data_IF_240301468416
#
_entry.id   IF_240301468416
#
_cell.length_a   1.000
_cell.length_b   1.000
_cell.length_c   1.000
_cell.angle_alpha   90.00
_cell.angle_beta   90.00
_cell.angle_gamma   90.00
#
_symmetry.space_group_name_H-M   'P 1'
#
loop_
_entity.id
_entity.type
_entity.pdbx_description
1 polymer ?
#
# COMPACT_ATOMS: atom_id res chain seq x y z
N UNK A 1 5.60 -22.39 -7.75
CA UNK A 1 5.11 -20.95 -8.80
C UNK A 1 6.07 -20.00 -8.22
N UNK A 2 6.95 -19.32 -8.71
CA UNK A 2 7.60 -18.74 -8.79
C UNK A 2 7.63 -16.84 -8.77
N UNK A 3 7.76 -16.26 -8.00
CA UNK A 3 6.99 -14.38 -8.15
C UNK A 3 8.44 -13.99 -7.89
N UNK A 4 8.33 -12.63 -8.52
CA UNK A 4 9.58 -11.65 -8.81
C UNK A 4 8.85 -10.50 -7.84
N UNK A 5 9.68 -10.17 -7.01
CA UNK A 5 9.28 -9.24 -5.98
C UNK A 5 9.77 -7.65 -6.00
N UNK A 6 9.45 -6.99 -6.22
CA UNK A 6 10.14 -5.83 -6.42
C UNK A 6 9.83 -5.18 -4.66
N UNK A 7 10.91 -3.86 -4.17
CA UNK A 7 10.44 -3.56 -3.14
C UNK A 7 10.50 -4.73 -1.90
N UNK A 8 11.00 -6.00 -2.16
CA UNK A 8 11.31 -6.75 -1.19
C UNK A 8 11.82 -6.64 0.27
N UNK A 9 12.86 -5.40 -0.03
CA UNK A 9 13.60 -5.24 1.42
C UNK A 9 12.43 -4.14 2.70
N UNK A 10 11.42 -4.31 1.63
CA UNK A 10 10.54 -2.97 2.79
C UNK A 10 10.13 -4.10 3.58
N UNK A 11 8.97 -3.22 4.46
CA UNK A 11 7.96 -3.79 5.27
C UNK A 11 7.44 -5.00 4.55
N UNK A 12 6.74 -4.57 3.86
CA UNK A 12 5.85 -5.73 3.30
C UNK A 12 6.43 -6.63 2.40
N UNK A 13 7.56 -5.92 1.11
CA UNK A 13 8.19 -7.16 0.61
C UNK A 13 8.97 -8.36 1.32
N UNK A 14 9.42 -7.59 2.93
CA UNK A 14 10.67 -8.73 3.31
C UNK A 14 9.51 -9.60 4.01
N UNK A 15 8.10 -9.43 4.39
CA UNK A 15 6.93 -10.19 4.75
C UNK A 15 6.76 -11.12 3.92
N UNK A 16 6.48 -10.38 2.86
CA UNK A 16 5.86 -11.01 1.24
C UNK A 16 6.85 -12.79 1.04
N UNK A 17 7.71 -12.30 1.21
CA UNK A 17 8.80 -13.07 1.07
C UNK A 17 8.66 -14.12 1.35
N UNK A 18 8.85 -14.14 2.59
CA UNK A 18 8.61 -15.35 3.69
C UNK A 18 6.85 -16.02 3.26
N UNK A 19 5.93 -15.03 3.15
CA UNK A 19 4.81 -15.85 2.96
C UNK A 19 4.73 -16.60 1.72
N UNK A 20 5.64 -16.14 0.44
CA UNK A 20 5.37 -16.86 -0.58
C UNK A 20 6.65 -18.36 0.05
N UNK A 21 7.74 -17.75 0.48
CA UNK A 21 8.30 -19.43 0.76
C UNK A 21 7.80 -20.59 1.49
N UNK A 22 6.66 -19.88 2.47
CA UNK A 22 5.96 -20.36 4.02
C UNK A 22 4.72 -21.25 2.85
N UNK A 23 4.40 -21.15 1.67
CA UNK A 23 3.29 -21.86 1.31
C UNK A 23 4.19 -22.77 -0.37
N UNK A 24 5.39 -22.72 0.02
CA UNK A 24 6.30 -24.13 -1.08
C UNK A 24 6.57 -22.77 -2.52
N UNK A 25 6.24 -21.66 -2.76
CA UNK A 25 6.57 -20.99 -4.27
C UNK A 25 7.92 -20.33 -3.88
N UNK A 26 8.80 -19.94 -4.64
CA UNK A 26 9.82 -19.62 -5.02
C UNK A 26 9.66 -17.64 -5.02
N UNK A 27 10.34 -17.06 -4.44
CA UNK A 27 10.37 -15.72 -3.89
C UNK A 27 11.82 -15.15 -4.87
N UNK A 28 11.62 -14.17 -5.55
CA UNK A 28 12.88 -13.59 -6.49
C UNK A 28 12.39 -12.35 -6.36
N UNK A 29 14.00 -11.64 -5.51
CA UNK A 29 13.98 -10.44 -5.73
C UNK A 29 14.42 -9.44 -6.93
N UNK A 30 13.68 -8.71 -7.58
CA UNK A 30 13.42 -7.40 -8.39
C UNK A 30 14.45 -6.66 -7.82
N UNK A 31 15.48 -5.95 -8.07
CA UNK A 31 16.56 -4.60 -7.97
C UNK A 31 15.66 -3.84 -9.11
N UNK A 32 16.43 -2.30 -8.08
CA UNK A 32 15.46 -1.20 -8.82
C UNK A 32 15.73 -0.83 -9.52
N UNK A 33 17.30 -1.11 -10.21
CA UNK A 33 17.67 -0.93 -11.46
C UNK A 33 17.58 -1.30 -13.00
N UNK A 34 15.74 -2.42 -12.39
CA UNK A 34 15.86 -2.57 -13.62
C UNK A 34 14.29 -2.12 -14.20
N UNK A 35 14.00 -0.75 -12.92
CA UNK A 35 12.69 0.18 -13.43
C UNK A 35 12.87 1.58 -12.87
N UNK A 36 14.24 2.10 -12.58
CA UNK A 36 14.42 3.26 -11.60
C UNK A 36 14.87 4.22 -13.25
N UNK A 37 15.59 3.46 -14.10
CA UNK A 37 16.20 4.34 -15.48
C UNK A 37 17.58 4.70 -15.22
N UNK A 38 18.13 4.24 -14.07
CA UNK A 38 19.39 4.40 -13.90
C UNK A 38 20.26 4.18 -14.40
N UNK A 39 20.07 2.92 -15.28
CA UNK A 39 21.35 2.03 -16.47
C UNK A 39 20.32 2.00 -17.41
N UNK A 40 20.82 3.08 -18.78
CA UNK A 40 20.47 3.10 -20.06
C UNK A 40 21.28 1.79 -20.86
N UNK A 41 22.70 1.45 -20.32
CA UNK A 41 23.25 1.42 -20.68
C UNK A 41 23.64 -0.64 -20.65
N UNK A 42 23.02 -1.28 -19.54
CA UNK A 42 22.91 -2.49 -19.45
C UNK A 42 21.67 -3.58 -20.05
N UNK A 43 21.25 -3.26 -20.95
CA UNK A 43 20.33 -3.38 -21.77
C UNK A 43 20.75 -4.99 -22.49
N UNK A 44 21.69 -5.52 -21.94
CA UNK A 44 22.33 -6.66 -23.05
C UNK A 44 22.59 -7.93 -21.86
N UNK A 45 23.26 -8.25 -20.82
CA UNK A 45 23.77 -9.32 -20.21
C UNK A 45 23.67 -10.13 -19.21
N UNK A 46 23.47 -8.90 -17.96
CA UNK A 46 23.45 -10.05 -16.57
C UNK A 46 22.06 -9.79 -15.89
N UNK A 47 21.37 -9.16 -16.27
CA UNK A 47 19.38 -9.06 -15.89
C UNK A 47 18.48 -9.65 -16.59
N UNK A 48 18.67 -10.55 -17.38
CA UNK A 48 17.62 -11.17 -18.17
C UNK A 48 17.58 -12.45 -17.16
N UNK A 49 18.30 -13.05 -16.59
CA UNK A 49 17.47 -14.41 -15.94
C UNK A 49 17.00 -14.49 -15.03
N UNK A 50 16.40 -13.18 -14.19
CA UNK A 50 16.10 -13.03 -13.14
C UNK A 50 14.71 -13.12 -13.06
N UNK A 51 14.27 -12.23 -13.93
CA UNK A 51 12.71 -11.98 -14.99
C UNK A 51 12.47 -13.37 -15.90
N UNK A 52 13.27 -13.85 -16.74
CA UNK A 52 12.96 -15.10 -17.59
C UNK A 52 12.11 -15.86 -17.40
N UNK A 53 12.44 -16.26 -16.05
CA UNK A 53 11.53 -17.58 -15.09
C UNK A 53 10.12 -17.38 -14.25
N UNK A 54 9.72 -16.08 -13.94
CA UNK A 54 9.02 -15.69 -13.24
C UNK A 54 7.43 -15.76 -13.95
N UNK A 55 6.19 -16.49 -12.91
CA UNK A 55 5.15 -16.79 -13.28
C UNK A 55 4.45 -15.79 -12.70
N UNK A 56 5.05 -15.34 -12.00
CA UNK A 56 4.03 -13.82 -11.56
C UNK A 56 4.75 -12.07 -10.87
N UNK A 57 4.99 -11.26 -10.87
CA UNK A 57 5.32 -10.00 -10.08
C UNK A 57 4.66 -9.48 -9.59
N UNK A 58 4.92 -9.13 -8.05
CA UNK A 58 4.26 -8.39 -7.12
C UNK A 58 5.49 -7.05 -6.88
N UNK A 59 4.92 -5.93 -7.42
CA UNK A 59 4.96 -4.65 -7.33
C UNK A 59 5.28 -3.58 -6.34
N UNK A 60 6.26 -3.68 -5.11
CA UNK A 60 5.78 -2.68 -3.95
C UNK A 60 6.82 -1.21 -3.81
N UNK A 61 7.65 -1.49 -4.85
CA UNK A 61 9.10 -0.64 -4.85
C UNK A 61 8.04 1.60 -5.24
N UNK A 62 8.60 1.67 -4.22
CA UNK A 62 8.22 3.15 -4.12
C UNK A 62 8.72 4.32 -3.15
N UNK A 63 8.65 5.27 -3.30
CA UNK A 63 9.70 6.30 -2.62
C UNK A 63 8.24 6.66 -1.33
N UNK A 64 8.84 6.37 0.48
CA UNK A 64 8.38 6.57 1.59
C UNK A 64 7.81 7.70 1.26
N UNK A 65 6.49 7.90 1.48
CA UNK A 65 5.51 8.99 1.54
C UNK A 65 5.63 9.97 2.90
N UNK A 66 5.71 9.29 3.99
CA UNK A 66 6.05 10.11 5.19
C UNK A 66 7.53 9.85 5.91
N UNK A 67 8.41 10.40 5.12
CA UNK A 67 9.73 10.66 5.13
C UNK A 67 10.04 11.90 4.90
N UNK A 68 9.24 12.79 5.72
CA UNK A 68 9.79 14.52 5.97
C UNK A 68 8.26 15.06 5.61
N UNK A 69 8.65 16.40 5.10
CA UNK A 69 7.44 17.55 5.00
C UNK A 69 7.51 17.35 3.31
N UNK A 70 6.19 17.64 2.79
CA UNK A 70 6.10 17.33 1.36
C UNK A 70 6.50 18.80 0.58
N UNK A 71 7.48 19.25 0.22
CA UNK A 71 8.29 20.37 -0.25
C UNK A 71 7.54 19.76 -2.22
N UNK A 72 7.93 20.77 -3.12
CA UNK A 72 7.74 20.56 -4.57
C UNK A 72 8.55 19.25 -5.02
N UNK A 73 9.53 19.32 -4.43
CA UNK A 73 10.93 18.41 -4.78
C UNK A 73 10.64 16.80 -4.43
N UNK A 74 9.80 17.15 -2.52
CA UNK A 74 9.66 15.43 -2.44
C UNK A 74 8.10 14.91 -3.06
N UNK A 75 6.74 15.88 -3.24
CA UNK A 75 5.96 15.26 -4.20
C UNK A 75 6.34 14.78 -5.40
N UNK A 76 8.17 15.15 -6.16
CA UNK A 76 7.73 14.98 -7.73
C UNK A 76 8.52 13.33 -7.72
N UNK A 77 9.59 13.29 -6.40
CA UNK A 77 9.71 12.16 -5.93
C UNK A 77 8.89 10.79 -5.72
N UNK A 78 8.07 11.49 -5.03
CA UNK A 78 6.48 10.45 -4.71
C UNK A 78 5.85 9.64 -5.73
N UNK A 79 5.67 10.65 -6.86
CA UNK A 79 4.75 11.01 -8.00
C UNK A 79 5.98 9.95 -9.01
N UNK A 80 7.01 10.05 -8.96
CA UNK A 80 7.87 9.48 -10.63
C UNK A 80 8.40 8.00 -9.74
N UNK A 81 8.70 7.59 -8.52
CA UNK A 81 9.36 6.34 -8.46
C UNK A 81 8.26 5.15 -8.22
N UNK A 82 6.66 5.86 -8.36
CA UNK A 82 5.75 5.22 -8.81
C UNK A 82 5.07 5.13 -10.14
N UNK A 83 5.06 6.32 -10.34
CA UNK A 83 4.56 5.96 -12.18
C UNK A 83 5.85 5.89 -13.14
N UNK A 84 7.24 5.92 -12.78
CA UNK A 84 8.17 5.31 -13.96
C UNK A 84 8.65 4.47 -14.03
N UNK A 85 8.80 4.28 -12.05
CA UNK A 85 9.04 2.96 -11.94
C UNK A 85 8.05 1.56 -12.30
N UNK A 86 6.61 1.97 -12.43
CA UNK A 86 5.45 1.09 -12.80
C UNK A 86 5.01 1.06 -14.23
N UNK A 87 5.61 1.67 -14.81
CA UNK A 87 5.60 1.69 -16.60
C UNK A 87 7.18 1.27 -16.70
N UNK A 88 8.14 1.72 -16.63
CA UNK A 88 8.87 0.82 -16.96
C UNK A 88 9.22 -0.88 -16.59
N UNK A 89 8.38 -1.03 -15.77
CA UNK A 89 8.59 -2.87 -14.93
C UNK A 89 7.92 -2.86 -16.09
N UNK A 90 6.14 -2.47 -16.50
CA UNK A 90 5.48 -3.42 -17.06
C UNK A 90 6.16 -3.05 -18.53
N UNK A 91 6.53 -2.07 -19.01
CA UNK A 91 7.34 -1.99 -21.01
C UNK A 91 8.09 -3.44 -20.81
N UNK A 92 9.00 -3.46 -19.86
CA UNK A 92 10.30 -4.66 -19.32
C UNK A 92 9.08 -5.96 -19.71
N UNK A 93 8.28 -6.42 -18.33
CA UNK A 93 7.61 -7.81 -18.93
C UNK A 93 7.03 -8.15 -20.14
N UNK A 94 6.46 -7.06 -20.71
CA UNK A 94 6.10 -7.14 -21.78
C UNK A 94 7.13 -7.89 -23.09
N UNK A 95 8.10 -7.29 -22.93
CA UNK A 95 9.52 -7.42 -23.78
C UNK A 95 10.00 -8.47 -23.29
N UNK A 96 9.63 -9.16 -22.19
CA UNK A 96 9.97 -10.64 -22.20
C UNK A 96 9.18 -12.13 -22.98
N UNK A 97 10.21 -13.17 -23.22
CA UNK A 97 9.82 -14.20 -24.37
C UNK A 97 8.48 -15.19 -23.85
N UNK A 98 8.73 -15.03 -21.98
CA UNK A 98 7.29 -15.68 -21.82
C UNK A 98 6.70 -14.75 -20.61
N UNK A 99 5.93 -13.70 -21.07
CA UNK A 99 5.60 -12.66 -20.12
C UNK A 99 4.96 -13.07 -18.86
N UNK A 100 5.08 -12.71 -17.87
CA UNK A 100 4.27 -13.14 -16.27
C UNK A 100 2.96 -12.90 -16.09
N UNK A 101 1.68 -14.28 -16.01
CA UNK A 101 0.64 -14.90 -16.00
C UNK A 101 -0.04 -12.89 -15.35
N UNK A 102 0.39 -12.73 -14.51
CA UNK A 102 -0.06 -11.90 -13.64
C UNK A 102 0.64 -10.48 -13.22
N UNK A 103 0.71 -9.08 -12.85
CA UNK A 103 1.05 -8.49 -12.02
C UNK A 103 0.18 -7.53 -11.42
N UNK A 104 0.72 -7.79 -9.72
CA UNK A 104 0.06 -7.21 -8.78
C UNK A 104 0.51 -6.12 -8.63
N UNK A 105 0.26 -5.08 -8.49
CA UNK A 105 0.79 -3.68 -7.97
C UNK A 105 0.16 -2.87 -6.66
N UNK A 106 1.50 -2.20 -5.59
CA UNK A 106 0.87 -1.74 -4.80
C UNK A 106 0.13 -0.30 -5.58
N UNK A 107 -1.05 0.04 -4.60
CA UNK A 107 -1.35 1.24 -4.88
C UNK A 107 -2.16 1.98 -3.46
N UNK A 108 -2.97 2.76 -2.97
CA UNK A 108 -3.09 3.00 -1.96
C UNK A 108 -4.65 3.41 -1.90
N UNK A 109 -5.02 3.41 -0.71
CA UNK A 109 -6.57 3.79 -0.52
C UNK A 109 -6.57 5.70 -0.84
N UNK A 110 -5.53 6.38 -0.68
CA UNK A 110 -5.56 7.84 -1.06
C UNK A 110 -6.07 8.00 -2.47
N UNK A 111 -6.68 7.27 -3.01
CA UNK A 111 -6.90 6.96 -4.69
C UNK A 111 -7.84 7.83 -3.99
N UNK A 112 -8.88 7.66 -2.93
CA UNK A 112 -10.42 7.82 -2.72
C UNK A 112 -10.13 9.55 -2.19
N UNK A 113 -9.00 10.43 -1.60
CA UNK A 113 -9.11 11.12 -0.96
C UNK A 113 -9.89 11.40 0.48
N UNK A 114 -10.17 12.73 1.00
CA UNK A 114 -10.90 12.79 1.79
C UNK A 114 -12.33 12.69 1.39
N UNK A 115 -13.62 11.71 1.80
CA UNK A 115 -15.00 11.55 1.72
C UNK A 115 -15.74 11.51 2.50
N UNK A 116 -15.45 12.31 4.25
CA UNK A 116 -16.39 12.09 5.23
C UNK A 116 -16.65 10.62 5.66
N UNK A 117 -17.75 11.01 5.67
CA UNK A 117 -18.52 9.56 6.56
C UNK A 117 -18.77 8.59 4.85
N UNK A 118 -18.79 9.13 3.65
CA UNK A 118 -19.26 7.72 2.77
C UNK A 118 -18.56 6.99 2.94
N UNK A 119 -19.16 5.35 2.57
CA UNK A 119 -18.28 4.43 2.42
C UNK A 119 -17.97 4.27 1.22
N UNK A 120 -16.80 3.69 0.95
CA UNK A 120 -16.06 4.15 -0.56
C UNK A 120 -15.76 2.36 -0.96
N UNK A 121 -15.98 2.19 -2.06
CA UNK A 121 -15.75 0.60 -2.96
C UNK A 121 -14.79 0.77 -4.19
N UNK A 122 -14.85 -0.46 -4.59
CA UNK A 122 -13.77 0.03 -5.75
C UNK A 122 -14.10 0.60 -6.80
N UNK A 123 -15.34 0.87 -7.21
CA UNK A 123 -16.32 1.35 -7.99
C UNK A 123 -16.37 2.90 -7.77
N UNK A 124 -16.19 3.50 -6.60
CA UNK A 124 -16.16 4.94 -6.20
C UNK A 124 -15.28 5.89 -7.15
N UNK A 125 -15.65 6.61 -7.23
CA UNK A 125 -14.40 7.51 -8.19
C UNK A 125 -13.41 8.47 -7.10
N UNK A 126 -12.27 8.40 -8.16
CA UNK A 126 -11.53 9.38 -7.34
C UNK A 126 -11.41 10.67 -6.47
N UNK A 127 -10.56 10.68 -5.45
CA UNK A 127 -11.26 12.02 -4.55
C UNK A 127 -10.13 13.11 -5.00
N UNK A 128 -9.75 14.06 -4.58
CA UNK A 128 -9.37 15.39 -4.97
C UNK A 128 -7.97 15.21 -3.72
N UNK A 129 -6.94 15.81 -4.44
CA UNK A 129 -5.52 16.48 -3.46
C UNK A 129 -4.45 15.39 -4.12
N UNK A 130 -3.07 16.05 -3.78
CA UNK A 130 -2.05 15.05 -4.56
C UNK A 130 -2.01 13.63 -4.69
N UNK A 131 -2.17 12.97 -3.53
CA UNK A 131 -2.45 11.12 -3.13
C UNK A 131 -3.36 10.95 -4.40
N UNK A 132 -4.19 10.92 -4.29
CA UNK A 132 -5.70 10.74 -5.30
C UNK A 132 -4.94 10.87 -6.75
N UNK A 133 -4.45 11.89 -7.04
CA UNK A 133 -4.16 12.47 -8.55
C UNK A 133 -2.31 11.58 -8.67
N UNK A 134 -1.78 11.17 -7.77
CA UNK A 134 -0.69 10.59 -7.88
C UNK A 134 -1.27 8.70 -7.98
N UNK A 135 -2.47 8.25 -7.62
CA UNK A 135 -2.54 7.11 -7.19
C UNK A 135 -3.44 7.16 -9.20
N UNK A 136 -4.29 8.10 -9.31
CA UNK A 136 -4.50 7.49 -10.60
C UNK A 136 -3.56 7.46 -12.23
N UNK A 137 -2.79 8.32 -11.76
CA UNK A 137 -1.68 7.96 -13.06
C UNK A 137 -0.82 6.79 -12.42
N UNK A 138 -0.80 6.50 -11.16
CA UNK A 138 0.50 5.42 -10.83
C UNK A 138 -0.48 4.10 -11.09
N UNK A 139 -1.73 3.99 -11.31
CA UNK A 139 -2.74 2.68 -11.67
C UNK A 139 -2.73 2.75 -13.16
N UNK A 140 -2.68 3.61 -14.13
CA UNK A 140 -2.88 4.13 -15.75
C UNK A 140 -1.35 4.08 -15.89
N UNK A 141 0.04 3.44 -14.86
CA UNK A 141 1.18 3.73 -15.37
C UNK A 141 1.44 1.79 -15.93
N UNK A 142 0.50 0.78 -15.27
CA UNK A 142 0.42 -0.58 -15.71
C UNK A 142 -0.42 -0.86 -17.06
N UNK A 143 -0.42 0.38 -17.92
CA UNK A 143 -1.51 0.26 -19.28
C UNK A 143 -0.43 -0.81 -20.17
N UNK A 144 0.58 -0.92 -20.47
CA UNK A 144 1.56 -1.29 -21.20
C UNK A 144 1.39 -2.97 -20.72
N UNK A 145 1.72 -3.44 -19.75
CA UNK A 145 1.54 -4.28 -19.01
C UNK A 145 -0.32 -5.24 -19.57
N UNK A 146 -1.40 -4.60 -19.23
CA UNK A 146 -2.38 -4.78 -19.37
C UNK A 146 -2.92 -4.94 -20.72
N UNK A 147 -2.92 -4.42 -21.66
CA UNK A 147 -2.71 -4.15 -23.06
C UNK A 147 -2.05 -5.57 -23.77
N UNK A 148 -1.12 -6.06 -23.55
CA UNK A 148 -0.26 -7.12 -23.47
C UNK A 148 -0.49 -8.28 -22.63
N UNK A 149 -1.76 -8.23 -22.53
CA UNK A 149 -2.69 -9.32 -21.97
C UNK A 149 -2.42 -10.40 -20.59
N UNK A 150 -1.20 -9.12 -19.79
CA UNK A 150 -0.75 -9.34 -18.20
C UNK A 150 -2.46 -9.24 -17.52
N UNK A 151 -2.38 -10.64 -16.65
CA UNK A 151 -3.58 -9.83 -15.63
C UNK A 151 -2.97 -8.13 -14.80
N UNK A 152 -3.34 -7.53 -14.37
CA UNK A 152 -2.99 -6.55 -13.71
C UNK A 152 -4.11 -6.11 -12.73
N UNK A 153 -3.54 -5.97 -11.32
CA UNK A 153 -4.44 -5.96 -10.63
C UNK A 153 -3.93 -4.78 -9.11
N UNK A 154 -4.17 -3.23 -9.01
CA UNK A 154 -3.90 -2.55 -8.09
C UNK A 154 -4.87 -2.87 -6.81
N UNK A 155 -3.83 -3.46 -5.60
CA UNK A 155 -4.01 -3.04 -4.39
C UNK A 155 -3.96 -1.64 -3.79
N UNK A 156 -5.09 -1.46 -3.72
CA UNK A 156 -5.36 0.20 -3.03
C UNK A 156 -5.13 -0.31 -1.27
N UNK A 157 -3.62 -0.37 -0.80
CA UNK A 157 -3.61 -0.94 0.24
C UNK A 157 -4.12 0.34 1.24
N UNK A 158 -4.90 0.12 2.31
CA UNK A 158 -5.27 0.59 3.41
C UNK A 158 -4.13 1.28 4.56
N UNK A 159 -4.07 1.54 6.11
CA UNK A 159 -2.51 2.12 6.37
C UNK A 159 -2.55 0.55 7.46
N UNK A 160 -1.15 0.29 7.31
CA UNK A 160 -0.70 -1.21 7.18
C UNK A 160 -0.52 -1.07 8.90
N UNK A 161 -0.83 -2.09 10.02
CA UNK A 161 -0.63 -2.05 11.11
C UNK A 161 0.17 -3.33 11.79
N UNK A 162 1.31 -2.77 11.19
CA UNK A 162 3.01 -3.32 11.70
C UNK A 162 3.57 -3.17 12.56
N UNK A 163 4.15 -3.99 13.99
CA UNK A 163 4.72 -3.46 15.12
C UNK A 163 6.15 -3.70 14.22
N UNK A 164 6.71 -3.95 13.47
CA UNK A 164 8.25 -3.38 13.28
C UNK A 164 8.59 -2.32 12.25
N UNK A 165 7.32 -1.24 12.01
CA UNK A 165 7.53 -1.05 11.05
C UNK A 165 6.14 -0.23 10.29
N UNK A 166 6.30 1.07 9.43
CA UNK A 166 5.51 1.48 8.94
C UNK A 166 4.71 2.36 9.79
N UNK A 167 3.37 3.01 9.76
CA UNK A 167 2.97 3.92 10.63
C UNK A 167 2.65 3.50 11.97
N UNK A 168 2.21 2.17 11.93
CA UNK A 168 2.04 2.06 13.39
C UNK A 168 3.16 2.27 14.25
N UNK A 169 4.50 1.70 13.80
CA UNK A 169 5.37 1.93 14.51
C UNK A 169 5.86 3.48 15.31
N UNK A 170 5.37 4.44 13.89
CA UNK A 170 5.70 6.13 14.32
C UNK A 170 4.71 6.10 15.35
N UNK A 171 2.99 5.87 15.31
CA UNK A 171 2.25 5.79 16.14
C UNK A 171 3.01 5.97 17.79
N UNK A 172 3.22 4.21 17.75
CA UNK A 172 3.59 3.32 19.06
C UNK A 172 4.07 4.91 19.76
N UNK A 173 5.16 5.42 19.67
CA UNK A 173 6.12 5.99 20.56
C UNK A 173 5.34 7.53 21.32
N UNK A 174 4.76 7.97 20.90
CA UNK A 174 3.76 8.87 21.74
C UNK A 174 2.37 8.51 22.64
N UNK A 175 2.29 7.07 21.72
CA UNK A 175 0.91 6.20 23.19
C UNK A 175 1.66 5.59 24.33
N UNK A 176 3.04 4.87 24.44
CA UNK A 176 3.90 4.57 25.19
C UNK A 176 4.63 5.17 26.15
N UNK A 177 4.44 7.00 25.84
CA UNK A 177 4.86 7.94 26.56
C UNK A 177 4.14 8.61 27.03
N UNK A 178 3.06 7.95 27.14
CA UNK A 178 1.47 8.43 27.85
C UNK A 178 0.76 9.57 27.08
N UNK A 179 1.66 10.59 25.74
CA UNK A 179 1.05 11.66 25.34
C UNK A 179 0.36 11.37 23.99
N UNK A 180 -0.17 10.11 23.69
CA UNK A 180 -1.16 9.56 22.40
C UNK A 180 -2.70 10.39 22.63
N UNK A 181 -3.00 10.59 22.01
CA UNK A 181 -4.87 11.13 21.78
C UNK A 181 -5.11 10.88 20.54
N UNK A 182 -6.35 11.43 20.90
CA UNK A 182 -7.31 11.76 19.64
C UNK A 182 -6.59 12.85 19.25
N UNK A 183 -6.42 12.70 17.50
CA UNK A 183 -5.92 13.72 16.50
C UNK A 183 -7.50 14.57 16.02
N UNK A 184 -7.10 15.33 15.92
CA UNK A 184 -8.52 16.87 15.51
C UNK A 184 -10.07 16.22 16.39
N UNK A 185 -10.84 16.34 15.74
CA UNK A 185 -12.33 15.75 15.97
C UNK A 185 -12.53 14.56 16.32
N UNK A 186 -11.28 13.58 15.75
CA UNK A 186 -11.52 12.23 15.79
C UNK A 186 -12.30 10.98 14.73
N UNK A 187 -13.36 12.02 14.30
CA UNK A 187 -14.41 11.47 13.38
C UNK A 187 -13.87 10.89 12.44
N UNK A 188 -12.46 11.13 12.16
CA UNK A 188 -12.11 10.82 10.63
C UNK A 188 -11.91 9.61 10.15
N UNK A 189 -12.01 8.72 9.40
CA UNK A 189 -12.17 7.25 9.78
C UNK A 189 -10.87 6.75 9.01
N UNK A 190 -10.53 5.91 9.64
CA UNK A 190 -9.37 5.04 8.82
C UNK A 190 -9.16 4.25 8.63
N UNK A 191 -9.53 3.77 7.55
CA UNK A 191 -9.18 2.11 6.54
C UNK A 191 -7.64 1.49 6.86
N UNK A 192 -7.57 0.39 7.53
CA UNK A 192 -6.29 -0.15 8.06
C UNK A 192 -6.76 -1.31 7.74
N UNK A 193 -5.00 -2.09 7.69
CA UNK A 193 -5.41 -3.53 7.85
C UNK A 193 -3.96 -4.24 8.65
N UNK A 194 -3.74 -5.62 8.61
CA UNK A 194 -2.90 -6.41 9.44
C UNK A 194 -1.59 -6.48 8.43
N UNK A 195 -0.85 -6.73 8.41
CA UNK A 195 0.50 -7.13 8.02
C UNK A 195 -0.11 -8.13 7.39
N UNK A 196 -0.28 -8.88 8.01
CA UNK A 196 -0.74 -10.93 7.85
C UNK A 196 -2.05 -10.64 6.53
N UNK A 197 -2.90 -9.76 6.70
CA UNK A 197 -3.64 -9.74 5.54
C UNK A 197 -3.06 -8.71 4.64
N UNK A 198 -2.48 -8.01 4.70
CA UNK A 198 -1.70 -7.56 3.46
C UNK A 198 -1.24 -8.66 2.81
N UNK A 199 -0.37 -9.65 3.35
CA UNK A 199 0.38 -10.58 2.97
C UNK A 199 -0.84 -11.51 2.47
N UNK A 200 -1.54 -12.10 2.85
CA UNK A 200 -2.39 -12.88 2.55
C UNK A 200 -3.50 -12.44 1.40
N UNK A 201 -3.96 -11.33 1.49
CA UNK A 201 -4.42 -10.72 0.16
C UNK A 201 -3.94 -10.57 -0.97
N UNK A 202 -2.15 -10.36 -0.61
CA UNK A 202 -1.29 -10.92 -1.95
C UNK A 202 -1.05 -11.86 -2.40
N UNK A 203 -1.07 -13.00 -1.95
CA UNK A 203 -0.93 -14.29 -2.19
C UNK A 203 -2.44 -15.00 -2.93
N UNK A 204 -3.81 -14.18 -2.22
CA UNK A 204 -4.99 -14.33 -2.88
C UNK A 204 -4.88 -13.75 -4.12
N UNK A 205 -4.57 -12.71 -4.45
CA UNK A 205 -4.83 -11.66 -5.54
C UNK A 205 -3.79 -12.46 -6.82
N UNK A 206 -2.59 -12.96 -6.48
CA UNK A 206 -1.99 -14.30 -7.34
C UNK A 206 -2.89 -15.14 -7.99
N UNK A 207 -3.40 -15.94 -6.65
CA UNK A 207 -4.06 -17.14 -6.99
C UNK A 207 -5.33 -16.72 -7.59
N UNK A 208 -6.50 -15.89 -7.33
CA UNK A 208 -7.83 -15.43 -8.11
C UNK A 208 -7.87 -15.29 -8.94
N UNK A 209 -8.07 -16.07 -10.17
CA UNK A 209 -7.79 -15.54 -11.55
C UNK A 209 -9.15 -14.56 -12.14
N UNK A 210 -10.10 -14.24 -11.19
CA UNK A 210 -11.05 -13.35 -11.51
C UNK A 210 -10.89 -11.72 -10.82
N UNK A 211 -9.72 -11.68 -10.02
CA UNK A 211 -9.23 -10.73 -9.60
C UNK A 211 -8.80 -9.75 -10.42
N UNK A 212 -8.97 -8.69 -10.78
CA UNK A 212 -8.31 -7.78 -12.07
C UNK A 212 -8.76 -6.37 -12.06
N UNK A 213 -7.46 -4.85 -12.03
CA UNK A 213 -7.81 -3.75 -11.93
C UNK A 213 -7.69 -3.53 -10.87
N UNK A 214 -8.99 -2.83 -10.15
CA UNK A 214 -8.53 -2.08 -8.69
C UNK A 214 -8.97 -3.26 -7.53
N UNK A 215 -8.57 -3.29 -6.26
CA UNK A 215 -8.58 -3.93 -4.98
C UNK A 215 -8.42 -3.41 -3.79
N UNK A 216 -9.44 -3.17 -3.24
CA UNK A 216 -9.39 -2.65 -1.48
C UNK A 216 -8.54 -3.39 -0.92
N UNK A 217 -7.36 -3.38 -0.17
CA UNK A 217 -6.94 -4.06 1.05
C UNK A 217 -6.98 -3.69 1.62
N UNK A 218 -7.84 -3.40 2.54
CA UNK A 218 -8.58 -3.13 3.62
C UNK A 218 -9.23 -4.26 4.85
N UNK A 219 -8.89 -3.96 5.97
CA UNK A 219 -10.09 -4.88 6.74
C UNK A 219 -11.26 -4.25 6.75
N UNK A 220 -12.40 -5.06 6.75
CA UNK A 220 -13.68 -4.90 6.35
C UNK A 220 -14.72 -3.85 7.49
N UNK A 221 -13.64 -3.60 8.78
CA UNK A 221 -14.31 -2.58 9.39
C UNK A 221 -13.51 -1.29 10.03
N UNK A 222 -13.60 -0.57 9.39
CA UNK A 222 -12.84 0.76 9.15
C UNK A 222 -13.11 1.23 10.57
N UNK A 223 -12.22 2.01 11.30
CA UNK A 223 -12.94 2.63 12.72
C UNK A 223 -12.43 4.17 12.46
N UNK A 224 -13.42 4.95 13.25
CA UNK A 224 -12.93 6.43 13.66
C UNK A 224 -11.39 6.23 14.36
N UNK A 225 -10.99 7.95 14.19
CA UNK A 225 -9.66 8.11 14.76
C UNK A 225 -9.67 8.21 16.80
N UNK A 226 -11.10 8.17 16.71
CA UNK A 226 -11.56 7.95 18.32
C UNK A 226 -11.13 6.64 18.68
N UNK A 227 -11.91 5.88 17.94
CA UNK A 227 -12.09 4.29 18.13
C UNK A 227 -10.67 3.95 18.28
N UNK A 228 -9.71 3.91 17.14
CA UNK A 228 -8.11 3.51 17.19
C UNK A 228 -7.76 4.52 18.10
N UNK A 229 -7.47 5.13 18.72
CA UNK A 229 -7.12 6.03 19.85
C UNK A 229 -7.22 5.33 20.88
N UNK A 230 -8.55 5.09 21.42
CA UNK A 230 -8.76 4.50 22.55
C UNK A 230 -8.54 2.70 22.50
N UNK A 231 -8.55 2.08 21.24
CA UNK A 231 -8.45 1.21 21.61
C UNK A 231 -6.47 0.76 21.78
N UNK A 232 -6.09 1.37 21.07
CA UNK A 232 -4.68 1.48 20.79
C UNK A 232 -4.02 1.53 22.46
N UNK A 233 -4.47 2.62 23.25
CA UNK A 233 -4.68 3.13 24.77
C UNK A 233 -4.70 1.74 25.46
N UNK A 234 -6.12 0.80 25.26
CA UNK A 234 -6.30 0.18 26.26
C UNK A 234 -5.24 -1.14 25.90
N UNK A 235 -4.87 -1.28 24.27
CA UNK A 235 -3.60 -2.45 24.21
C UNK A 235 -2.57 -1.83 24.52
N UNK A 236 -1.98 -0.79 24.65
CA UNK A 236 -1.02 -0.90 25.23
C UNK A 236 -1.04 -0.32 27.13
N UNK A 237 -2.35 -0.05 27.61
CA UNK A 237 -2.67 0.24 28.97
C UNK A 237 -2.10 1.48 29.22
N UNK A 238 -2.04 2.51 28.37
CA UNK A 238 -1.61 3.99 28.65
C UNK A 238 -2.93 4.82 28.45
N UNK A 239 -2.76 5.99 29.13
CA UNK A 239 -4.14 7.33 28.82
C UNK A 239 -4.43 7.92 27.27
N UNK A 240 -5.04 8.14 27.09
CA UNK A 240 -5.50 9.04 25.48
C UNK A 240 -5.99 10.42 25.54
N UNK A 241 -5.86 10.58 26.95
CA UNK A 241 -6.37 11.93 27.50
C UNK A 241 -6.07 13.25 26.54
N UNK A 242 -5.09 13.44 26.50
CA UNK A 242 -4.47 14.56 25.78
C UNK A 242 -4.69 14.72 24.31
N UNK A 243 -5.84 15.75 24.05
CA UNK A 243 -5.82 16.12 22.47
C UNK A 243 -4.99 16.09 21.66
N UNK A 244 -4.66 15.84 20.38
CA UNK A 244 -3.52 16.50 19.68
C UNK A 244 -4.67 17.43 18.48
N UNK A 245 -4.59 18.82 18.73
CA UNK A 245 -4.75 19.56 17.89
C UNK A 245 -4.28 19.75 16.33
N UNK A 246 -5.98 19.69 15.48
CA UNK A 246 -5.09 19.62 13.74
C UNK A 246 -4.23 20.94 13.55
N UNK A 247 -4.30 21.79 14.02
CA UNK A 247 -3.58 22.47 13.69
C UNK A 247 -1.82 22.73 14.12
N UNK A 248 -1.59 22.29 15.12
CA UNK A 248 -0.08 21.57 15.69
C UNK A 248 0.39 20.71 14.72
N UNK A 249 -0.62 19.82 14.03
CA UNK A 249 -0.34 18.76 13.00
C UNK A 249 -0.13 19.58 11.41
N UNK A 250 -1.07 20.51 11.03
CA UNK A 250 -0.98 21.15 9.94
C UNK A 250 0.80 22.15 10.06
N UNK A 251 0.79 23.00 11.20
CA UNK A 251 2.32 23.39 11.05
C UNK A 251 3.54 22.52 11.10
N UNK A 252 3.45 21.48 11.81
CA UNK A 252 4.83 20.98 11.74
C UNK A 252 4.74 19.81 10.27
N UNK A 253 3.53 19.06 9.45
CA UNK A 253 3.59 18.69 8.73
C UNK A 253 3.02 18.88 7.61
N UNK A 254 2.34 20.35 7.69
CA UNK A 254 1.93 20.93 6.27
C UNK A 254 0.74 20.10 5.92
N UNK A 255 0.59 19.91 4.31
CA UNK A 255 0.09 19.16 3.50
C UNK A 255 -0.44 17.45 3.90
N UNK A 256 1.04 17.14 4.13
CA UNK A 256 0.99 15.60 4.95
C UNK A 256 -0.08 15.09 5.78
N UNK A 257 0.06 16.10 6.87
CA UNK A 257 -0.89 16.09 7.94
C UNK A 257 -2.41 16.04 7.40
N UNK A 258 -2.96 16.85 6.65
CA UNK A 258 -4.41 17.07 5.61
C UNK A 258 -4.31 15.23 5.16
N UNK A 259 -3.27 14.98 4.68
CA UNK A 259 -3.42 13.94 3.45
C UNK A 259 -3.86 12.40 4.26
N UNK A 260 -3.04 12.59 5.73
CA UNK A 260 -2.13 11.16 5.81
C UNK A 260 -3.08 11.06 7.79
N UNK A 261 -3.42 12.11 8.23
CA UNK A 261 -4.07 11.85 9.13
C UNK A 261 -4.97 12.91 9.56
N UNK A 262 -5.63 13.74 8.70
CA UNK A 262 -6.95 14.14 8.92
C UNK A 262 -7.88 13.89 7.73
N UNK A 263 -7.45 13.66 6.71
CA UNK A 263 -8.80 13.25 5.95
C UNK A 263 -9.55 11.65 6.22
N UNK A 264 -10.79 11.65 5.89
CA UNK A 264 -11.46 10.47 6.70
C UNK A 264 -11.91 9.93 5.04
N UNK A 265 -10.87 8.42 5.57
CA UNK A 265 -11.39 7.53 4.14
C UNK A 265 -12.13 6.08 4.44
N UNK A 266 -13.30 6.05 4.65
CA UNK A 266 -14.10 4.83 5.17
C UNK A 266 -13.81 3.69 3.98
N UNK A 267 -13.22 2.93 3.65
CA UNK A 267 -13.26 1.77 2.52
C UNK A 267 -14.12 0.48 2.71
N UNK A 268 -14.18 -0.08 2.18
CA UNK A 268 -14.73 -1.38 2.13
C UNK A 268 -13.98 -2.33 1.25
N UNK A 269 -13.56 -3.82 1.57
CA UNK A 269 -12.89 -4.51 0.42
C UNK A 269 -13.83 -5.42 -0.16
N UNK A 270 -14.63 -4.31 -1.09
CA UNK A 270 -15.65 -5.52 -1.54
C UNK A 270 -15.59 -6.97 -2.57
N UNK A 271 -14.58 -6.50 -3.54
CA UNK A 271 -14.10 -7.25 -4.54
C UNK A 271 -13.24 -8.39 -3.89
N UNK A 272 -12.44 -7.71 -2.76
CA UNK A 272 -11.89 -8.91 -1.78
C UNK A 272 -12.71 -9.62 -1.13
N UNK A 273 -13.50 -9.33 -0.61
CA UNK A 273 -14.67 -10.40 0.11
C UNK A 273 -15.12 -11.71 -1.02
N UNK A 274 -15.70 -10.78 -1.84
CA UNK A 274 -16.51 -11.52 -3.13
C UNK A 274 -15.75 -12.62 -3.57
N UNK A 275 -14.37 -12.43 -3.93
CA UNK A 275 -13.26 -13.18 -4.47
C UNK A 275 -13.34 -14.14 -3.38
N UNK A 276 -13.43 -14.56 -2.07
CA UNK A 276 -14.02 -15.52 -1.22
C UNK A 276 -12.82 -15.02 -0.15
N UNK A 277 -12.02 -14.09 0.10
CA UNK A 277 -10.91 -13.98 0.59
C UNK A 277 -11.40 -14.07 2.13
N UNK A 278 -10.68 -14.33 2.92
CA UNK A 278 -10.98 -14.73 4.72
C UNK A 278 -10.08 -14.15 5.28
N UNK A 279 -9.95 -12.71 5.98
CA UNK A 279 -9.60 -11.88 7.09
C UNK A 279 -9.18 -12.73 8.05
N UNK A 280 -7.34 -12.97 8.30
CA UNK A 280 -7.41 -13.33 9.83
C UNK A 280 -7.27 -12.62 10.86
N UNK A 281 -7.35 -11.20 10.54
CA UNK A 281 -7.75 -10.20 11.64
C UNK A 281 -8.50 -9.08 11.79
N UNK A 282 -9.73 -9.33 11.38
CA UNK A 282 -10.79 -8.61 11.11
C UNK A 282 -11.53 -7.35 12.24
N UNK A 283 -10.81 -7.60 13.17
CA UNK A 283 -11.29 -6.32 14.12
C UNK A 283 -10.00 -5.93 14.67
N UNK A 284 -9.81 -4.09 14.98
CA UNK A 284 -8.45 -3.70 15.31
C UNK A 284 -8.11 -4.19 16.65
N UNK A 285 -8.76 -4.35 17.62
CA UNK A 285 -8.33 -4.89 18.73
C UNK A 285 -7.12 -6.44 18.15
N UNK A 286 -7.38 -7.07 17.25
CA UNK A 286 -7.00 -8.47 17.45
C UNK A 286 -5.66 -8.31 16.34
N UNK A 287 -5.37 -7.17 15.51
CA UNK A 287 -4.44 -6.70 14.57
C UNK A 287 -2.87 -5.98 15.59
N UNK A 288 -3.66 -5.44 16.80
CA UNK A 288 -2.49 -4.45 17.70
C UNK A 288 -2.06 -5.20 18.67
#
# INVERSE_FOLDING_TARGET
>A
MKVGVTGSSGLIGSSLRKGIESIGWEAVAIPRDYFDGSDRTRSGSKFDHSLDSVDAVVHLAGENIASGRWTDRRKSLIRDSRVNGTRRLSEVLVERITPPSVLVLASAIGFYGDRGNELLNESSKAGIGFLSDVCQIWEAAAEPARSAGIRVVHLRIGIVMAQTGGALRKMLMPFKLGIGGVIGSGSQYMSWISLDDVIGGVLHALHAKGLEGPVNLVSPNPVTNSDFTKTLGRVLRRPTIIPVPSFALRLVLGEMAEALLLASTRVEPSRLVDSGYSFKFPNLKDAL
#
